data_IF_904270181451
#
_entry.id   IF_904270181451
#
_cell.length_a   1.000
_cell.length_b   1.000
_cell.length_c   1.000
_cell.angle_alpha   90.00
_cell.angle_beta   90.00
_cell.angle_gamma   90.00
#
_symmetry.space_group_name_H-M   'P 1'
#
loop_
_entity.id
_entity.type
_entity.pdbx_description
1 polymer ?
#
# COMPACT_ATOMS: atom_id res chain seq x y z
N UNK A 1 -9.82 32.06 -7.90
CA UNK A 1 -11.09 31.04 -7.63
C UNK A 1 -9.84 29.96 -7.51
N UNK A 2 -10.10 29.55 -6.64
CA UNK A 2 -8.58 27.63 -6.59
C UNK A 2 -10.34 26.67 -7.11
N UNK A 3 -9.89 26.16 -8.42
CA UNK A 3 -10.74 24.70 -8.45
C UNK A 3 -10.19 23.66 -7.52
N UNK A 4 -11.22 23.16 -6.56
CA UNK A 4 -10.79 22.01 -5.65
C UNK A 4 -10.97 21.00 -6.81
N UNK A 5 -10.45 20.49 -7.36
CA UNK A 5 -10.54 19.35 -8.32
C UNK A 5 -10.20 17.84 -7.62
N UNK A 6 -11.10 17.60 -6.90
CA UNK A 6 -11.03 15.84 -6.66
C UNK A 6 -11.10 15.10 -7.19
N UNK A 7 -10.15 13.83 -7.75
CA UNK A 7 -10.43 12.97 -8.25
C UNK A 7 -11.21 11.82 -7.68
N UNK A 8 -11.77 11.36 -8.42
CA UNK A 8 -12.63 10.21 -8.02
C UNK A 8 -12.11 8.58 -8.09
N UNK A 9 -11.27 7.76 -7.53
CA UNK A 9 -11.20 6.93 -7.45
C UNK A 9 -12.44 5.47 -7.37
N UNK A 10 -12.51 4.70 -7.98
CA UNK A 10 -13.14 3.55 -8.00
C UNK A 10 -12.45 2.37 -7.76
N UNK A 11 -13.38 1.68 -6.85
CA UNK A 11 -12.38 0.13 -6.51
C UNK A 11 -13.35 -0.66 -5.93
N UNK A 12 -13.18 -2.46 -6.04
CA UNK A 12 -14.16 -2.96 -5.99
C UNK A 12 -13.35 -4.09 -4.80
N UNK A 13 -14.15 -3.57 -3.69
CA UNK A 13 -14.12 -3.87 -2.36
C UNK A 13 -14.56 -5.45 -2.15
N UNK A 14 -14.05 -6.35 -1.48
CA UNK A 14 -15.11 -7.87 -1.36
C UNK A 14 -15.17 -7.53 -0.28
N UNK A 15 -16.57 -7.45 -0.02
CA UNK A 15 -17.28 -7.56 1.19
C UNK A 15 -17.96 -8.82 1.27
N UNK A 16 -17.76 -10.07 2.24
CA UNK A 16 -18.21 -11.26 2.27
C UNK A 16 -18.83 -10.55 3.55
N UNK A 17 -19.84 -11.67 3.17
CA UNK A 17 -21.39 -12.04 3.79
C UNK A 17 -21.19 -13.27 4.62
N UNK A 18 -21.33 -13.32 5.53
CA UNK A 18 -21.22 -14.87 6.29
C UNK A 18 -22.81 -14.93 6.46
N UNK A 19 -23.19 -16.09 5.44
CA UNK A 19 -24.48 -16.70 5.33
C UNK A 19 -24.50 -18.44 5.18
N UNK A 20 -25.06 -18.82 6.20
CA UNK A 20 -24.79 -20.60 6.03
C UNK A 20 -25.36 -20.73 4.51
N UNK A 21 -24.11 -21.79 4.32
CA UNK A 21 -24.27 -22.03 2.85
C UNK A 21 -23.53 -21.28 1.07
N UNK A 22 -22.04 -21.44 1.40
CA UNK A 22 -21.87 -20.49 0.02
C UNK A 22 -21.04 -19.00 0.50
N UNK A 23 -19.89 -19.24 0.43
CA UNK A 23 -19.06 -18.13 -0.02
C UNK A 23 -19.12 -17.62 -1.67
N UNK A 24 -20.03 -16.35 -1.51
CA UNK A 24 -20.50 -15.68 -2.56
C UNK A 24 -19.42 -14.03 -2.02
N UNK A 25 -18.52 -14.15 -2.60
CA UNK A 25 -17.65 -12.64 -2.63
C UNK A 25 -18.44 -11.64 -3.28
N UNK A 26 -19.06 -10.88 -2.94
CA UNK A 26 -19.63 -9.53 -3.39
C UNK A 26 -19.00 -8.63 -3.41
N UNK A 27 -18.63 -7.86 -4.55
CA UNK A 27 -17.64 -6.78 -4.99
C UNK A 27 -18.51 -5.78 -4.74
N UNK A 28 -18.13 -4.73 -3.95
CA UNK A 28 -18.96 -3.71 -3.42
C UNK A 28 -18.28 -2.49 -4.19
N UNK A 29 -18.35 -1.93 -5.25
CA UNK A 29 -18.07 -0.76 -5.72
C UNK A 29 -17.88 0.73 -4.72
N UNK A 30 -16.43 0.80 -4.06
CA UNK A 30 -16.50 1.67 -3.46
C UNK A 30 -16.25 2.62 -3.98
N UNK A 31 -16.05 3.92 -3.57
CA UNK A 31 -15.56 5.28 -3.89
C UNK A 31 -14.34 6.15 -2.61
N UNK A 32 -13.62 6.46 -3.21
CA UNK A 32 -13.01 7.64 -2.39
C UNK A 32 -12.39 8.67 -3.26
N UNK A 33 -12.12 9.81 -2.25
CA UNK A 33 -11.69 10.82 -3.48
C UNK A 33 -10.54 11.08 -2.39
N UNK A 34 -9.70 11.73 -3.84
CA UNK A 34 -8.02 12.09 -3.66
C UNK A 34 -8.23 13.34 -3.91
N UNK A 35 -7.58 14.66 -2.94
CA UNK A 35 -7.49 15.88 -3.38
C UNK A 35 -5.64 15.66 -3.48
N UNK A 36 -5.41 16.96 -3.90
CA UNK A 36 -3.83 17.14 -4.03
C UNK A 36 -3.94 18.56 -3.38
N UNK A 37 -3.33 18.81 -2.40
CA UNK A 37 -3.33 20.07 -1.72
C UNK A 37 -2.07 21.30 -2.23
N UNK A 38 -1.95 22.38 -1.89
CA UNK A 38 -0.75 23.33 -2.45
C UNK A 38 -0.26 23.22 -1.72
N UNK A 39 0.18 22.64 -0.75
CA UNK A 39 0.91 22.58 0.32
C UNK A 39 1.98 20.88 0.13
N UNK A 40 1.70 20.18 -0.89
CA UNK A 40 2.36 19.06 -1.12
C UNK A 40 2.08 18.05 -0.42
N UNK A 41 0.66 18.12 -0.09
CA UNK A 41 0.25 17.16 0.66
C UNK A 41 -1.18 16.03 -0.32
N UNK A 42 -0.99 14.60 -0.27
CA UNK A 42 -2.35 13.88 -0.96
C UNK A 42 -2.88 13.76 0.37
N UNK A 43 -4.55 13.94 0.33
CA UNK A 43 -5.36 13.85 0.65
C UNK A 43 -6.61 12.61 0.56
N UNK A 44 -6.49 11.36 1.42
CA UNK A 44 -7.25 10.90 1.08
C UNK A 44 -8.54 10.82 1.73
N UNK A 45 -9.52 10.69 1.23
CA UNK A 45 -11.22 10.57 1.95
C UNK A 45 -12.43 9.45 1.60
N UNK A 46 -12.92 9.34 2.24
CA UNK A 46 -14.52 8.14 1.89
C UNK A 46 -15.41 9.08 2.98
N UNK A 47 -16.73 9.40 2.38
CA UNK A 47 -17.73 9.53 2.43
C UNK A 47 -17.66 11.13 3.04
N UNK A 48 -16.46 12.24 2.87
CA UNK A 48 -16.20 13.22 4.05
C UNK A 48 -15.12 12.49 4.81
N UNK A 49 -14.77 11.73 5.57
CA UNK A 49 -13.93 11.31 6.70
C UNK A 49 -12.58 11.14 5.93
N UNK A 50 -12.09 11.69 6.41
CA UNK A 50 -9.94 11.76 5.86
C UNK A 50 -10.01 10.22 6.58
N UNK A 51 -9.11 9.52 5.87
CA UNK A 51 -8.51 8.31 5.79
C UNK A 51 -6.88 8.39 5.81
N UNK A 52 -6.68 9.62 5.17
CA UNK A 52 -5.11 9.51 5.19
C UNK A 52 -4.59 10.52 4.71
N UNK A 53 -3.43 11.09 5.02
CA UNK A 53 -2.78 12.69 4.78
C UNK A 53 -1.45 12.04 4.24
N UNK A 54 -1.14 12.21 3.39
CA UNK A 54 0.72 12.03 2.90
C UNK A 54 1.28 13.13 2.39
N UNK A 55 3.11 13.21 2.58
CA UNK A 55 3.51 14.00 1.75
C UNK A 55 3.67 13.73 0.34
N UNK A 56 3.43 14.75 -0.07
CA UNK A 56 3.65 14.25 -2.01
C UNK A 56 5.32 14.36 -2.04
N UNK A 57 6.02 14.51 -1.45
CA UNK A 57 7.39 14.81 -1.92
C UNK A 57 7.74 13.18 -1.32
N UNK A 58 7.85 12.56 -0.74
CA UNK A 58 8.26 11.16 -0.21
C UNK A 58 7.42 10.31 -0.85
N UNK A 59 6.31 10.77 -1.72
CA UNK A 59 5.76 9.59 -2.48
C UNK A 59 5.43 9.99 -4.29
N UNK A 60 5.82 8.79 -4.85
CA UNK A 60 6.06 8.74 -6.36
C UNK A 60 4.50 7.93 -6.80
N UNK A 61 4.26 7.49 -5.91
CA UNK A 61 3.06 6.67 -6.49
C UNK A 61 1.51 6.74 -5.06
N UNK A 62 0.53 7.05 -6.41
CA UNK A 62 -0.74 7.43 -5.94
C UNK A 62 -1.61 5.99 -5.27
N UNK A 63 -1.58 5.79 -4.02
CA UNK A 63 -2.34 4.81 -4.01
C UNK A 63 -4.17 4.44 -4.46
N UNK A 64 -4.21 3.45 -4.75
CA UNK A 64 -5.80 3.68 -5.30
C UNK A 64 -6.16 2.09 -4.64
N UNK A 65 -5.62 0.96 -3.53
CA UNK A 65 -6.28 0.43 -3.15
C UNK A 65 -6.96 0.67 -1.40
N UNK A 66 -8.14 0.88 -1.08
CA UNK A 66 -8.77 1.45 -0.28
C UNK A 66 -8.23 0.49 1.10
N UNK A 67 -7.60 -0.46 1.23
CA UNK A 67 -7.37 -1.48 2.56
C UNK A 67 -5.69 -0.56 3.04
N UNK A 68 -5.02 -0.93 1.72
CA UNK A 68 -3.56 -0.18 1.98
C UNK A 68 -3.39 1.50 2.39
N UNK A 69 -4.42 2.42 2.00
CA UNK A 69 -4.47 3.28 2.00
C UNK A 69 -4.86 3.37 3.44
N UNK A 70 -5.95 2.57 4.38
CA UNK A 70 -6.64 2.33 5.70
C UNK A 70 -5.50 1.95 6.99
N UNK A 71 -4.55 0.85 5.86
CA UNK A 71 -3.84 -0.01 6.90
C UNK A 71 -2.41 -0.32 6.74
N UNK A 72 -2.09 0.14 5.45
CA UNK A 72 -0.61 0.11 4.74
C UNK A 72 0.00 1.27 5.91
N UNK A 73 1.28 0.74 6.70
CA UNK A 73 2.34 2.04 7.33
C UNK A 73 3.70 1.59 7.01
N UNK A 74 4.33 2.46 5.89
CA UNK A 74 5.89 2.33 6.00
C UNK A 74 6.69 2.86 7.08
N UNK A 75 7.82 2.43 7.59
CA UNK A 75 8.28 2.64 8.75
C UNK A 75 10.27 2.68 8.65
N UNK A 76 11.09 3.78 8.69
CA UNK A 76 12.23 3.23 8.55
C UNK A 76 12.91 4.68 8.63
N UNK A 77 14.31 4.78 8.50
CA UNK A 77 15.46 5.72 8.81
C UNK A 77 15.08 6.92 7.87
N UNK A 78 15.80 8.32 8.17
CA UNK A 78 15.36 8.98 6.68
C UNK A 78 17.09 10.15 6.97
N UNK A 79 17.61 10.01 6.06
CA UNK A 79 19.00 11.00 6.09
C UNK A 79 18.62 12.36 5.99
N UNK A 80 20.00 12.86 5.17
CA UNK A 80 19.74 14.38 5.40
C UNK A 80 18.89 14.59 4.30
N UNK A 81 17.95 16.05 4.35
CA UNK A 81 16.91 16.69 3.27
C UNK A 81 15.73 15.17 3.45
N UNK A 82 15.62 14.31 4.27
CA UNK A 82 14.38 13.64 4.64
C UNK A 82 14.37 12.68 3.24
N UNK A 83 15.34 12.17 2.85
CA UNK A 83 15.72 11.49 2.03
C UNK A 83 15.38 9.92 2.78
N UNK A 84 15.24 8.77 2.46
CA UNK A 84 14.65 7.93 2.27
C UNK A 84 16.00 7.03 2.66
N UNK A 85 16.75 6.51 4.14
CA UNK A 85 17.79 5.50 4.00
C UNK A 85 17.67 4.39 5.03
N UNK A 86 18.18 3.50 4.98
CA UNK A 86 18.74 2.28 5.23
C UNK A 86 17.61 1.33 5.52
N UNK A 87 17.22 0.55 6.32
CA UNK A 87 16.26 -0.51 6.61
C UNK A 87 14.43 0.21 6.13
N UNK A 88 13.91 -0.43 5.57
CA UNK A 88 12.41 0.01 5.26
C UNK A 88 11.12 -0.99 5.49
N UNK A 89 10.12 -1.41 6.57
CA UNK A 89 9.76 -2.26 6.56
C UNK A 89 8.11 -1.49 6.62
N UNK A 90 7.44 -2.53 6.22
CA UNK A 90 5.96 -2.31 6.36
C UNK A 90 5.14 -2.78 7.63
N UNK A 91 3.82 -2.52 7.80
CA UNK A 91 3.15 -2.40 9.22
C UNK A 91 1.67 -2.91 8.75
N UNK A 92 0.76 -3.54 8.59
CA UNK A 92 -0.29 -3.64 8.38
C UNK A 92 -1.04 -3.84 9.50
N UNK A 93 -2.10 -2.84 9.72
CA UNK A 93 -3.04 -2.50 10.57
C UNK A 93 -2.46 -2.92 12.08
N UNK A 94 -0.80 -2.36 12.27
CA UNK A 94 -0.14 -1.98 13.19
C UNK A 94 0.54 -3.19 13.83
N UNK A 95 0.44 -4.23 12.87
CA UNK A 95 1.79 -5.69 12.54
C UNK A 95 2.39 -5.42 11.60
N UNK A 96 3.37 -5.88 12.13
CA UNK A 96 4.84 -5.57 11.20
C UNK A 96 4.72 -7.09 9.94
N UNK A 97 5.20 -6.52 8.89
CA UNK A 97 5.10 -8.13 7.93
C UNK A 97 6.40 -7.90 7.51
N UNK A 98 6.61 -8.94 7.04
CA UNK A 98 8.40 -9.34 6.28
C UNK A 98 8.40 -9.39 5.28
N UNK A 99 8.19 -7.58 4.66
CA UNK A 99 8.00 -6.79 3.46
C UNK A 99 8.73 -5.69 3.57
N UNK A 100 9.72 -4.86 2.97
CA UNK A 100 10.35 -4.40 2.54
C UNK A 100 12.06 -4.37 2.01
N UNK A 101 13.11 -3.56 2.46
CA UNK A 101 14.19 -3.45 1.81
C UNK A 101 14.96 -2.16 2.44
N UNK A 102 15.73 -1.87 1.61
CA UNK A 102 16.94 -1.37 2.17
C UNK A 102 17.42 -0.03 1.37
N UNK A 103 17.20 1.26 1.42
CA UNK A 103 17.65 2.40 0.56
C UNK A 103 19.14 2.87 0.73
N UNK A 104 19.70 3.34 0.13
CA UNK A 104 20.96 3.60 -0.09
C UNK A 104 21.03 5.17 0.34
N UNK A 105 21.94 5.95 0.84
CA UNK A 105 22.26 7.56 1.22
C UNK A 105 21.49 8.17 0.30
N UNK A 106 21.30 7.91 -1.14
CA UNK A 106 20.49 8.71 -2.16
C UNK A 106 18.97 8.29 -2.22
N UNK A 107 18.56 7.94 -1.41
CA UNK A 107 16.74 7.42 -1.42
C UNK A 107 16.63 6.49 -2.55
N UNK A 108 17.78 5.84 -2.98
CA UNK A 108 17.35 4.62 -4.13
C UNK A 108 17.25 3.53 -3.46
N UNK A 109 16.06 3.02 -3.69
CA UNK A 109 16.71 1.31 -3.10
C UNK A 109 17.30 0.36 -3.51
N UNK A 110 18.09 -0.51 -2.41
CA UNK A 110 19.25 -1.71 -3.05
C UNK A 110 18.93 -2.63 -2.51
N UNK A 111 19.93 -3.87 -3.17
CA UNK A 111 19.64 -5.37 -2.71
C UNK A 111 18.30 -5.93 -2.49
N UNK A 112 18.30 -6.52 -2.08
CA UNK A 112 16.79 -7.48 -2.09
C UNK A 112 15.91 -7.00 -1.57
N UNK A 113 14.36 -6.46 -2.03
CA UNK A 113 13.41 -5.63 -1.64
C UNK A 113 12.05 -7.02 -1.87
N UNK A 114 11.11 -6.71 -0.59
CA UNK A 114 10.02 -7.73 -0.53
C UNK A 114 9.05 -6.63 -0.64
N UNK A 115 8.51 -6.24 -1.87
CA UNK A 115 6.93 -5.58 -1.61
C UNK A 115 6.09 -5.94 -2.19
N UNK A 116 4.71 -5.16 -1.13
CA UNK A 116 3.53 -5.93 -1.58
C UNK A 116 2.51 -5.89 -2.94
N UNK A 117 1.91 -6.65 -3.34
CA UNK A 117 1.12 -6.08 -4.54
C UNK A 117 0.01 -5.46 -4.65
N UNK A 118 0.05 -4.68 -5.78
CA UNK A 118 -0.82 -3.14 -5.78
C UNK A 118 -2.04 -3.02 -5.32
N UNK A 119 -2.51 -4.52 -5.09
CA UNK A 119 -4.03 -5.35 -4.41
C UNK A 119 -3.87 -5.85 -3.33
N UNK A 120 -2.59 -5.54 -2.87
CA UNK A 120 -2.29 -6.63 -1.56
C UNK A 120 -3.50 -6.17 -0.26
N UNK A 121 -4.08 -7.29 0.65
CA UNK A 121 -5.05 -7.19 1.47
C UNK A 121 -5.07 -8.41 1.98
N UNK A 122 -5.52 -7.99 3.23
CA UNK A 122 -5.18 -9.67 4.32
C UNK A 122 -6.04 -11.20 3.89
N UNK A 123 -7.09 -10.92 2.79
CA UNK A 123 -6.95 -12.50 2.42
C UNK A 123 -6.54 -12.44 0.80
N UNK A 124 -5.71 -11.38 0.05
CA UNK A 124 -4.67 -11.71 -1.53
C UNK A 124 -3.35 -10.92 -1.03
N UNK A 125 -2.98 -12.06 0.07
CA UNK A 125 -1.06 -11.63 0.62
C UNK A 125 -0.33 -11.89 -0.67
N UNK A 126 -0.58 -11.17 -1.47
CA UNK A 126 0.71 -11.57 -2.43
C UNK A 126 1.70 -10.28 -2.63
N UNK A 127 3.22 -10.64 -2.96
CA UNK A 127 4.13 -10.31 -2.78
C UNK A 127 5.19 -9.97 -3.84
N UNK A 128 5.99 -9.57 -3.99
CA UNK A 128 6.72 -10.03 -4.97
C UNK A 128 8.47 -9.99 -4.73
N UNK A 129 9.59 -10.83 -5.10
CA UNK A 129 10.28 -10.60 -3.85
C UNK A 129 11.54 -10.48 -5.51
N UNK A 130 12.23 -9.64 -5.23
CA UNK A 130 13.52 -9.45 -6.34
C UNK A 130 14.54 -8.33 -5.49
N UNK A 131 15.99 -7.84 -6.88
CA UNK A 131 16.65 -6.97 -6.68
C UNK A 131 16.55 -5.84 -6.94
N UNK A 132 16.75 -4.29 -6.37
CA UNK A 132 16.94 -3.35 -6.84
C UNK A 132 18.71 -2.91 -6.63
N UNK A 133 18.75 -2.48 -7.91
CA UNK A 133 20.09 -1.76 -7.96
C UNK A 133 20.22 0.10 -8.60
N UNK A 134 20.53 0.54 -7.77
CA UNK A 134 19.97 2.14 -7.01
C UNK A 134 19.21 2.78 -8.23
N UNK A 135 17.89 2.24 -7.69
CA UNK A 135 16.21 2.49 -8.09
C UNK A 135 15.66 1.42 -8.86
N UNK A 136 16.30 0.60 -9.69
CA UNK A 136 15.83 0.15 -10.51
C UNK A 136 15.81 -1.95 -10.18
N UNK A 137 14.47 -2.06 -10.58
CA UNK A 137 14.41 -3.72 -10.56
C UNK A 137 15.15 -4.52 -11.56
N UNK A 138 15.90 -5.27 -11.00
CA UNK A 138 16.51 -6.32 -11.84
C UNK A 138 16.24 -7.51 -11.89
N UNK A 139 17.06 -8.46 -12.62
CA UNK A 139 16.09 -9.65 -13.13
C UNK A 139 15.27 -10.19 -12.88
N UNK A 140 14.87 -11.36 -12.03
CA UNK A 140 13.67 -11.91 -12.31
C UNK A 140 13.04 -11.58 -10.98
N UNK A 141 11.98 -11.25 -11.10
CA UNK A 141 10.95 -11.29 -9.65
C UNK A 141 9.98 -12.14 -9.42
N UNK A 142 10.41 -12.95 -8.16
CA UNK A 142 9.96 -13.73 -7.96
C UNK A 142 8.10 -13.36 -7.51
N UNK A 143 6.70 -14.19 -8.07
CA UNK A 143 5.64 -13.69 -7.04
C UNK A 143 5.36 -14.88 -6.39
N UNK A 144 5.24 -14.27 -4.98
CA UNK A 144 4.38 -15.44 -3.54
C UNK A 144 3.59 -15.26 -3.30
N UNK A 145 2.72 -16.00 -3.02
CA UNK A 145 1.13 -16.46 -2.74
C UNK A 145 1.14 -16.80 -1.34
N UNK A 146 0.58 -16.42 -0.08
CA UNK A 146 0.75 -17.20 1.20
C UNK A 146 -0.50 -17.71 1.04
N UNK A 147 -0.66 -18.71 1.06
CA UNK A 147 -1.90 -19.56 1.49
C UNK A 147 -2.29 -19.82 3.07
N UNK A 148 -1.61 -19.25 3.91
CA UNK A 148 -1.56 -19.83 5.19
C UNK A 148 -3.00 -19.03 6.21
N UNK A 149 -2.80 -17.85 5.48
CA UNK A 149 -3.67 -16.74 6.39
C UNK A 149 -5.25 -17.43 6.52
N UNK A 150 -5.43 -17.51 5.00
CA UNK A 150 -7.12 -17.96 4.76
C UNK A 150 -7.50 -19.41 5.58
N UNK A 151 -6.49 -20.14 6.04
CA UNK A 151 -7.01 -21.73 6.71
C UNK A 151 -7.17 -21.21 8.30
N UNK A 152 -6.50 -20.96 8.81
CA UNK A 152 -6.96 -20.17 10.16
C UNK A 152 -8.32 -19.17 10.93
N UNK A 153 -9.24 -18.92 9.30
CA UNK A 153 -10.28 -18.13 9.87
C UNK A 153 -11.38 -19.52 9.19
N UNK A 154 -11.35 -20.38 8.86
CA UNK A 154 -12.39 -21.75 8.22
C UNK A 154 -12.18 -22.85 9.80
N UNK A 155 -11.32 -22.31 10.50
CA UNK A 155 -11.44 -23.35 11.68
C UNK A 155 -12.42 -22.73 12.98
#
# INVERSE_FOLDING_TARGET
>A
MIQNNWCQGEIYNISGRQGFYSYYWLFEKTTFQIKFTNDSEIIYSQFGNILRTEDKKNKTIIMTNLEQIKHLKWEGEYGINNVQTGKWIAFWKGKQLDVGGEYNENGLKIGKWIELFENYWEYSPVTYIGEYQDGNKQGIWDTFYEKQKMQQLIN
#
